data_IF_855977890996
#
_entry.id   IF_855977890996
#
_cell.length_a   1.000
_cell.length_b   1.000
_cell.length_c   1.000
_cell.angle_alpha   90.00
_cell.angle_beta   90.00
_cell.angle_gamma   90.00
#
_symmetry.space_group_name_H-M   'P 1'
#
loop_
_entity.id
_entity.type
_entity.pdbx_description
1 polymer ?
#
# COMPACT_ATOMS: atom_id res chain seq x y z
N UNK A 1 9.63 23.75 3.33
CA UNK A 1 9.37 22.54 2.27
C UNK A 1 9.47 21.63 3.65
N UNK A 2 8.50 21.30 4.64
CA UNK A 2 8.35 21.01 5.63
C UNK A 2 9.21 19.08 5.55
N UNK A 3 10.17 19.06 6.05
CA UNK A 3 10.90 17.61 5.78
C UNK A 3 9.61 16.57 6.29
N UNK A 4 9.69 15.94 5.02
CA UNK A 4 8.54 14.64 5.78
C UNK A 4 9.11 13.55 6.88
N UNK A 5 7.74 13.86 8.09
CA UNK A 5 8.75 12.95 9.43
C UNK A 5 8.59 11.59 8.95
N UNK A 6 8.16 10.84 8.09
CA UNK A 6 8.16 9.25 8.21
C UNK A 6 9.22 9.06 6.21
N UNK A 7 10.06 9.10 6.96
CA UNK A 7 11.55 8.93 6.23
C UNK A 7 11.51 6.88 6.31
N UNK A 8 11.07 6.78 7.32
CA UNK A 8 11.58 5.11 7.92
C UNK A 8 11.21 3.65 7.15
N UNK A 9 10.20 4.12 5.93
CA UNK A 9 9.88 2.94 5.20
C UNK A 9 10.95 2.82 4.03
N UNK A 10 11.98 3.89 3.55
CA UNK A 10 12.34 4.11 2.67
C UNK A 10 13.75 3.29 2.82
N UNK A 11 14.39 3.11 4.62
CA UNK A 11 15.41 2.77 4.39
C UNK A 11 15.60 1.10 4.30
N UNK A 12 13.98 0.46 5.17
CA UNK A 12 13.60 -0.47 4.74
C UNK A 12 13.92 -1.52 3.72
N UNK A 13 12.66 -0.56 2.69
CA UNK A 13 13.03 -0.99 1.14
C UNK A 13 14.55 -1.21 0.53
N UNK A 14 15.39 -0.01 0.89
CA UNK A 14 16.70 0.51 0.51
C UNK A 14 17.79 -1.24 1.23
N UNK A 15 17.56 -1.58 2.13
CA UNK A 15 18.29 -2.75 2.65
C UNK A 15 17.97 -3.99 1.80
N UNK A 16 16.54 -4.26 1.78
CA UNK A 16 16.11 -4.75 1.41
C UNK A 16 16.56 -5.22 -0.56
N UNK A 17 16.15 -3.90 -1.32
CA UNK A 17 16.83 -3.98 -2.50
C UNK A 17 18.21 -4.22 -2.66
N UNK A 18 18.90 -3.91 -1.97
CA UNK A 18 20.65 -3.56 -1.54
C UNK A 18 20.88 -5.32 -1.13
N UNK A 19 20.48 -5.99 -0.66
CA UNK A 19 20.47 -7.43 -0.38
C UNK A 19 19.99 -8.39 -1.51
N UNK A 20 19.73 -8.46 -2.24
CA UNK A 20 18.87 -8.85 -3.56
C UNK A 20 20.40 -8.56 -4.51
N UNK A 21 20.41 -7.28 -4.65
CA UNK A 21 21.47 -6.55 -5.28
C UNK A 21 22.47 -7.64 -5.03
N UNK A 22 23.09 -7.79 -3.77
CA UNK A 22 24.51 -8.48 -2.90
C UNK A 22 24.34 -9.86 -3.27
N UNK A 23 22.64 -10.47 -3.03
CA UNK A 23 22.68 -11.93 -3.50
C UNK A 23 23.06 -11.96 -5.28
N UNK A 24 22.68 -11.26 -6.04
CA UNK A 24 22.81 -11.50 -7.19
C UNK A 24 24.38 -11.16 -7.76
N UNK A 25 25.35 -10.71 -7.07
CA UNK A 25 26.36 -9.61 -7.02
C UNK A 25 27.50 -10.99 -7.24
N UNK A 26 27.09 -11.88 -5.85
CA UNK A 26 27.92 -12.82 -4.98
C UNK A 26 27.45 -14.23 -6.10
N UNK A 27 26.23 -14.12 -6.56
CA UNK A 27 25.48 -15.92 -7.32
C UNK A 27 26.94 -15.37 -8.86
N UNK A 28 26.73 -13.97 -9.17
CA UNK A 28 28.17 -13.73 -10.73
C UNK A 28 29.25 -14.22 -9.84
N UNK A 29 29.92 -13.33 -9.16
CA UNK A 29 31.04 -13.68 -8.66
C UNK A 29 31.66 -15.68 -8.63
N UNK A 30 30.47 -16.40 -7.96
CA UNK A 30 30.66 -17.56 -7.44
C UNK A 30 30.55 -18.35 -8.81
N UNK A 31 29.83 -18.19 -9.78
CA UNK A 31 29.06 -19.03 -10.92
C UNK A 31 29.31 -18.41 -11.88
N UNK A 32 29.44 -16.99 -12.13
CA UNK A 32 29.73 -16.65 -13.75
C UNK A 32 28.57 -16.17 -14.22
N UNK A 33 28.18 -16.17 -15.50
CA UNK A 33 27.13 -15.57 -16.01
C UNK A 33 25.56 -16.52 -15.79
N UNK A 34 26.14 -18.30 -15.20
CA UNK A 34 25.24 -19.20 -15.28
C UNK A 34 24.59 -18.90 -13.91
N UNK A 35 25.34 -18.32 -12.78
CA UNK A 35 25.15 -17.60 -11.62
C UNK A 35 24.25 -16.66 -11.65
N UNK A 36 24.58 -15.65 -12.56
CA UNK A 36 24.14 -14.53 -12.35
C UNK A 36 22.40 -14.88 -13.38
N UNK A 37 22.33 -15.23 -14.36
CA UNK A 37 21.04 -15.87 -14.75
C UNK A 37 20.27 -16.45 -13.99
N UNK A 38 20.72 -17.57 -12.84
CA UNK A 38 20.00 -17.74 -11.92
C UNK A 38 19.73 -17.09 -11.26
N UNK A 39 20.15 -16.52 -10.60
CA UNK A 39 19.80 -15.32 -9.22
C UNK A 39 19.11 -14.72 -9.52
N UNK A 40 19.05 -13.77 -11.20
CA UNK A 40 17.79 -13.02 -11.37
C UNK A 40 16.82 -13.36 -11.68
N UNK A 41 16.73 -14.30 -12.45
CA UNK A 41 15.10 -15.24 -12.03
C UNK A 41 14.67 -15.12 -11.19
N UNK A 42 15.33 -16.11 -10.32
CA UNK A 42 14.38 -15.87 -9.03
C UNK A 42 13.85 -15.17 -8.43
N UNK A 43 15.04 -13.61 -8.43
CA UNK A 43 14.51 -12.56 -8.17
C UNK A 43 13.15 -11.92 -8.74
N UNK A 44 13.37 -12.16 -10.63
CA UNK A 44 11.98 -11.87 -11.06
C UNK A 44 10.84 -12.48 -10.64
N UNK A 45 10.95 -13.86 -10.88
CA UNK A 45 9.68 -14.99 -10.65
C UNK A 45 8.85 -14.52 -8.76
N UNK A 46 10.23 -13.86 -8.11
CA UNK A 46 9.50 -13.88 -6.63
C UNK A 46 8.40 -12.22 -7.02
N UNK A 47 9.40 -11.41 -7.66
CA UNK A 47 8.41 -9.93 -8.40
C UNK A 47 7.39 -10.35 -9.12
N UNK A 48 7.34 -11.25 -9.91
CA UNK A 48 6.13 -11.59 -10.77
C UNK A 48 5.24 -12.20 -9.77
N UNK A 49 5.33 -12.93 -8.85
CA UNK A 49 4.40 -13.70 -8.03
C UNK A 49 3.64 -12.79 -6.97
N UNK A 50 4.49 -11.69 -6.33
CA UNK A 50 4.40 -10.88 -5.47
C UNK A 50 3.11 -9.59 -6.23
N UNK A 51 3.60 -9.08 -7.50
CA UNK A 51 2.75 -8.19 -8.42
C UNK A 51 1.56 -8.91 -8.78
N UNK A 52 1.37 -10.80 -8.91
CA UNK A 52 0.58 -11.20 -9.89
C UNK A 52 -0.79 -11.31 -8.23
N UNK A 53 0.07 -11.84 -7.23
CA UNK A 53 -1.27 -12.03 -6.18
C UNK A 53 -1.52 -10.53 -5.85
N UNK A 54 -1.00 -9.46 -5.88
CA UNK A 54 -1.71 -8.11 -5.46
C UNK A 54 -2.50 -7.59 -6.75
N UNK A 55 -2.48 -7.86 -8.45
CA UNK A 55 -3.41 -7.69 -8.71
C UNK A 55 -4.54 -8.83 -8.81
N UNK A 56 -4.44 -9.52 -8.47
CA UNK A 56 -6.04 -10.45 -8.37
C UNK A 56 -6.43 -9.92 -7.25
N UNK A 57 -5.76 -9.89 -6.17
CA UNK A 57 -6.11 -9.06 -4.68
C UNK A 57 -6.59 -7.79 -4.73
N UNK A 58 -6.04 -7.20 -5.15
CA UNK A 58 -6.63 -5.37 -5.76
C UNK A 58 -7.49 -5.36 -6.72
N UNK A 59 -7.90 -5.90 -7.88
CA UNK A 59 -8.25 -6.05 -9.16
C UNK A 59 -7.88 -4.74 -9.71
N UNK A 60 -6.38 -4.26 -9.20
CA UNK A 60 -6.02 -3.15 -10.20
C UNK A 60 -5.35 -3.13 -11.43
N UNK A 61 -5.93 -2.93 -12.44
CA UNK A 61 -5.39 -3.22 -13.99
C UNK A 61 -4.19 -2.53 -14.11
N UNK A 62 -3.57 -1.41 -13.34
CA UNK A 62 -2.61 -1.35 -13.40
C UNK A 62 -0.96 -1.71 -12.70
N UNK A 63 -1.38 -2.72 -11.84
CA UNK A 63 -0.28 -4.27 -11.62
C UNK A 63 -0.16 -5.62 -12.54
N UNK A 64 -0.69 -5.20 -14.12
CA UNK A 64 -0.51 -5.63 -15.31
C UNK A 64 0.57 -5.13 -15.76
N UNK A 65 1.63 -4.20 -15.49
CA UNK A 65 2.80 -3.48 -16.17
C UNK A 65 3.42 -4.02 -15.39
N UNK A 66 3.49 -4.34 -13.94
CA UNK A 66 5.09 -4.80 -13.41
C UNK A 66 4.98 -6.47 -13.50
N UNK A 67 3.74 -6.50 -13.30
CA UNK A 67 3.33 -8.41 -13.55
C UNK A 67 3.88 -8.75 -14.60
N UNK A 68 3.80 -8.09 -15.73
CA UNK A 68 4.10 -8.40 -17.20
C UNK A 68 5.47 -8.40 -17.24
N UNK A 69 6.01 -7.44 -16.95
CA UNK A 69 7.74 -6.74 -16.61
C UNK A 69 8.39 -8.34 -15.77
N UNK A 70 7.57 -8.02 -15.07
CA UNK A 70 8.70 -9.55 -14.31
C UNK A 70 8.48 -10.32 -14.67
N UNK A 71 7.28 -10.68 -15.44
CA UNK A 71 7.18 -12.04 -15.95
C UNK A 71 8.07 -12.35 -17.50
N UNK A 72 8.00 -11.39 -17.78
CA UNK A 72 8.56 -11.52 -19.12
C UNK A 72 10.07 -11.63 -19.06
N UNK A 73 11.13 -10.98 -17.87
CA UNK A 73 12.52 -10.80 -17.41
C UNK A 73 12.66 -12.44 -16.90
N UNK A 74 11.55 -13.09 -15.99
CA UNK A 74 12.18 -13.80 -15.66
C UNK A 74 11.91 -15.06 -16.97
N UNK A 75 10.95 -14.80 -18.09
CA UNK A 75 10.99 -15.45 -19.44
C UNK A 75 12.43 -15.41 -20.22
N UNK A 76 12.82 -14.31 -20.36
CA UNK A 76 14.30 -14.22 -20.72
C UNK A 76 15.52 -14.10 -19.84
N UNK A 77 15.72 -14.17 -19.04
CA UNK A 77 16.72 -14.46 -18.19
C UNK A 77 16.38 -16.02 -17.33
N UNK A 78 15.94 -17.27 -17.21
CA UNK A 78 15.42 -18.12 -16.90
C UNK A 78 16.73 -19.30 -17.77
N UNK A 79 17.68 -19.60 -17.53
CA UNK A 79 18.49 -20.45 -17.97
C UNK A 79 17.78 -21.84 -18.62
N UNK A 80 16.69 -22.44 -18.31
CA UNK A 80 16.02 -23.34 -19.10
C UNK A 80 15.56 -22.91 -20.56
N UNK A 81 15.26 -21.85 -20.83
CA UNK A 81 14.38 -21.35 -21.91
C UNK A 81 15.59 -20.25 -22.70
N UNK A 82 16.83 -20.29 -21.83
CA UNK A 82 17.94 -19.41 -23.05
C UNK A 82 17.66 -19.54 -24.26
N UNK A 83 17.98 -21.11 -25.30
CA UNK A 83 17.55 -21.15 -26.33
C UNK A 83 16.03 -21.53 -27.15
N UNK A 84 15.22 -20.96 -25.87
CA UNK A 84 14.13 -20.72 -26.53
C UNK A 84 13.64 -19.93 -28.35
N UNK A 85 13.06 -20.57 -28.72
CA UNK A 85 12.99 -19.32 -30.57
C UNK A 85 12.18 -18.18 -30.33
N UNK A 86 11.37 -18.11 -28.85
CA UNK A 86 10.72 -16.74 -28.31
C UNK A 86 11.63 -15.90 -27.29
N UNK A 87 12.93 -15.89 -26.97
CA UNK A 87 13.87 -15.80 -26.00
C UNK A 87 13.62 -14.09 -26.45
N UNK A 88 13.91 -13.71 -27.76
CA UNK A 88 14.51 -12.13 -28.37
C UNK A 88 12.69 -11.29 -28.02
N UNK A 89 11.54 -12.12 -28.73
CA UNK A 89 10.42 -11.44 -28.34
C UNK A 89 9.95 -11.47 -26.84
N UNK A 90 10.38 -11.72 -25.78
CA UNK A 90 10.14 -11.74 -24.47
C UNK A 90 11.32 -10.68 -24.01
N UNK A 91 12.11 -10.28 -24.92
CA UNK A 91 13.28 -9.42 -23.96
C UNK A 91 12.39 -8.19 -24.79
N UNK A 92 12.36 -8.10 -26.24
CA UNK A 92 11.48 -6.93 -26.87
C UNK A 92 10.52 -6.13 -26.03
N UNK A 93 9.57 -7.09 -25.42
CA UNK A 93 8.10 -7.44 -25.47
C UNK A 93 8.10 -6.51 -24.34
N UNK A 94 9.27 -6.62 -22.95
CA UNK A 94 9.49 -6.59 -21.81
C UNK A 94 9.96 -4.88 -21.44
N UNK A 95 10.18 -4.63 -22.85
CA UNK A 95 10.96 -3.11 -23.09
C UNK A 95 9.62 -2.25 -22.90
N UNK A 96 8.54 -2.42 -23.18
CA UNK A 96 7.63 -2.08 -23.33
C UNK A 96 6.51 -1.55 -22.27
N UNK A 97 6.59 -3.16 -21.30
CA UNK A 97 6.68 -3.30 -20.04
C UNK A 97 7.36 -1.83 -18.93
N UNK A 98 8.40 -2.51 -19.60
CA UNK A 98 9.63 -1.55 -18.15
C UNK A 98 9.23 0.06 -18.39
N UNK A 99 8.95 0.25 -19.78
CA UNK A 99 8.42 1.98 -19.95
C UNK A 99 6.77 2.33 -19.43
N UNK A 100 6.00 1.40 -19.37
CA UNK A 100 5.17 1.62 -18.63
C UNK A 100 5.70 1.45 -16.91
N UNK A 101 6.20 0.33 -16.54
CA UNK A 101 6.43 0.70 -15.60
C UNK A 101 7.13 1.76 -14.73
N UNK A 102 8.00 2.68 -15.55
CA UNK A 102 8.67 3.71 -15.38
C UNK A 102 7.28 4.80 -14.96
N UNK A 103 6.54 4.64 -16.16
CA UNK A 103 5.45 5.60 -16.13
C UNK A 103 4.44 5.42 -14.54
N UNK A 104 4.21 4.39 -14.42
CA UNK A 104 3.41 3.53 -12.79
C UNK A 104 3.88 4.23 -12.25
N UNK A 105 5.80 4.50 -11.97
CA UNK A 105 6.09 4.81 -10.62
C UNK A 105 6.75 6.76 -10.66
N UNK A 106 6.40 6.83 -11.97
CA UNK A 106 6.45 8.92 -11.84
C UNK A 106 4.97 9.36 -11.40
N UNK A 107 3.92 8.57 -12.19
CA UNK A 107 2.73 8.87 -11.66
C UNK A 107 2.31 8.40 -9.82
N UNK A 108 2.97 7.57 -9.66
CA UNK A 108 2.72 7.15 -8.29
C UNK A 108 1.52 6.35 -8.45
N UNK A 109 1.24 5.67 -8.97
CA UNK A 109 -0.41 5.29 -8.98
C UNK A 109 -0.55 4.06 -8.48
N UNK A 110 0.36 3.02 -8.14
CA UNK A 110 0.53 2.20 -7.07
C UNK A 110 0.94 2.58 -5.78
N UNK A 111 0.96 3.84 -5.16
CA UNK A 111 1.71 4.14 -3.98
C UNK A 111 1.12 3.52 -2.91
N UNK A 112 1.26 3.26 -1.50
CA UNK A 112 0.74 2.91 -0.43
C UNK A 112 0.31 4.66 -0.20
N UNK A 113 -0.90 4.96 0.50
CA UNK A 113 -1.30 6.34 0.99
C UNK A 113 -1.08 6.77 2.40
N UNK A 114 -0.05 5.55 2.91
CA UNK A 114 -0.17 5.47 4.67
C UNK A 114 -0.07 6.86 5.21
N UNK A 115 0.98 7.52 4.37
CA UNK A 115 1.71 8.73 4.73
C UNK A 115 0.83 10.17 5.09
N UNK A 116 0.01 9.62 3.51
CA UNK A 116 -0.69 10.91 2.91
C UNK A 116 -2.19 10.53 4.41
N UNK A 117 -2.91 9.83 4.28
CA UNK A 117 -3.63 9.69 5.86
C UNK A 117 -3.73 10.32 6.59
N UNK A 118 -2.22 9.96 6.91
CA UNK A 118 -1.55 10.55 8.39
C UNK A 118 -1.27 12.09 8.31
N UNK A 119 -0.28 12.26 7.09
CA UNK A 119 -0.39 14.46 7.38
C UNK A 119 -1.86 14.55 6.87
N UNK A 120 -3.23 14.00 5.82
CA UNK A 120 -4.10 14.94 5.93
C UNK A 120 -5.17 14.59 7.26
N UNK A 121 -5.01 13.59 8.22
CA UNK A 121 -5.34 13.75 9.69
C UNK A 121 -4.65 14.45 10.31
N UNK A 122 -3.57 14.58 10.44
CA UNK A 122 -2.90 15.42 10.99
C UNK A 122 -3.44 17.21 10.95
N UNK A 123 -2.99 17.53 9.49
CA UNK A 123 -3.25 18.60 9.37
C UNK A 123 -4.44 19.88 9.93
N UNK A 124 -5.63 19.78 10.09
CA UNK A 124 -6.97 20.51 10.95
C UNK A 124 -6.11 20.50 12.60
N UNK A 125 -5.21 19.81 12.83
CA UNK A 125 -5.20 20.05 14.50
C UNK A 125 -4.08 21.03 14.63
N UNK A 126 -4.70 21.83 15.90
CA UNK A 126 -4.02 23.02 16.11
C UNK A 126 -3.14 23.10 17.69
N UNK A 127 -3.92 22.17 18.42
CA UNK A 127 -3.44 22.01 20.24
C UNK A 127 -2.42 20.97 20.64
N UNK A 128 -1.85 21.20 21.16
CA UNK A 128 -0.85 20.26 22.58
C UNK A 128 -0.97 20.24 23.52
N UNK A 129 -2.12 19.06 24.47
CA UNK A 129 -2.02 18.83 25.33
C UNK A 129 -2.94 17.55 26.07
N UNK A 130 -2.53 16.28 25.95
CA UNK A 130 -2.77 15.33 26.81
C UNK A 130 -2.08 13.78 25.90
N UNK A 131 -2.56 12.65 26.86
CA UNK A 131 -1.74 11.65 26.61
C UNK A 131 -2.59 10.73 25.74
N UNK A 132 -1.41 9.53 25.33
CA UNK A 132 -1.64 8.71 24.46
C UNK A 132 -2.64 7.47 25.16
N UNK A 133 -3.73 6.63 24.55
CA UNK A 133 -4.30 5.92 25.10
C UNK A 133 -4.60 4.51 23.75
N UNK A 134 -4.39 3.09 23.73
CA UNK A 134 -4.12 2.38 22.61
C UNK A 134 -5.66 2.19 22.53
N UNK A 135 -6.50 2.44 22.89
CA UNK A 135 -8.25 1.64 23.02
C UNK A 135 -8.74 2.90 22.17
N UNK A 136 -9.73 2.13 20.73
CA UNK A 136 -10.70 2.21 20.10
C UNK A 136 -11.41 3.49 20.57
N UNK A 137 -11.40 4.81 19.52
CA UNK A 137 -12.16 5.80 19.83
C UNK A 137 -13.24 6.16 18.75
N UNK A 138 -14.39 6.30 19.67
CA UNK A 138 -15.39 6.43 18.21
C UNK A 138 -15.11 8.24 17.89
N UNK A 139 -15.01 8.49 16.99
CA UNK A 139 -14.60 9.98 16.24
C UNK A 139 -16.07 10.04 15.61
N UNK A 140 -17.17 9.50 15.79
CA UNK A 140 -18.40 10.03 15.28
C UNK A 140 -19.34 8.91 15.15
N UNK A 141 -20.55 9.65 13.96
CA UNK A 141 -21.38 9.18 13.15
C UNK A 141 -22.09 9.44 12.17
N UNK A 142 -22.03 8.14 10.87
CA UNK A 142 -22.32 8.45 9.89
C UNK A 142 -23.04 7.77 8.93
N UNK A 143 -24.14 8.02 8.60
CA UNK A 143 -25.24 7.40 7.79
C UNK A 143 -24.79 6.32 6.35
N UNK A 144 -24.48 5.46 6.22
CA UNK A 144 -24.53 4.43 5.39
C UNK A 144 -25.04 3.14 5.64
N UNK A 145 -25.27 2.84 4.33
CA UNK A 145 -25.47 1.23 4.42
C UNK A 145 -24.22 0.42 4.37
N UNK A 146 -24.56 -1.16 4.61
CA UNK A 146 -23.20 -2.42 4.69
C UNK A 146 -22.53 -1.84 3.39
N UNK A 147 -23.60 -2.23 2.29
CA UNK A 147 -23.25 -1.90 0.80
C UNK A 147 -22.07 -1.15 0.24
N UNK A 148 -22.90 0.10 0.84
CA UNK A 148 -21.86 1.45 0.80
C UNK A 148 -20.53 1.30 1.12
N UNK A 149 -20.35 1.22 2.72
CA UNK A 149 -19.50 0.89 3.44
C UNK A 149 -18.38 -0.25 2.60
N UNK A 150 -19.02 -1.43 2.38
CA UNK A 150 -18.02 -2.16 1.79
C UNK A 150 -17.73 -1.89 -0.22
N UNK A 151 -18.71 -0.97 -0.37
CA UNK A 151 -18.39 -0.34 -1.85
C UNK A 151 -17.19 0.62 -1.53
N UNK A 152 -17.03 1.15 -0.98
CA UNK A 152 -15.97 2.26 0.07
C UNK A 152 -14.37 1.44 -0.31
N UNK A 153 -15.03 0.66 0.75
CA UNK A 153 -13.62 -0.53 1.03
C UNK A 153 -12.87 -1.30 -0.10
N UNK A 154 -13.69 -1.84 -1.11
CA UNK A 154 -12.88 -2.21 -2.15
C UNK A 154 -12.62 -1.10 -2.83
N UNK A 155 -13.11 0.16 -3.30
CA UNK A 155 -12.16 1.15 -4.22
C UNK A 155 -11.38 1.50 -3.44
N UNK A 156 -11.28 1.58 -1.76
CA UNK A 156 -10.09 2.04 -1.14
C UNK A 156 -8.33 0.63 -1.35
N UNK A 157 -9.11 -0.50 -1.39
CA UNK A 157 -8.57 -1.74 -1.52
C UNK A 157 -7.49 -1.34 -3.05
N UNK A 158 -7.98 -1.25 -4.20
CA UNK A 158 -8.19 -1.55 -5.33
C UNK A 158 -7.00 0.06 -6.08
N UNK A 159 -7.01 0.97 -4.65
CA UNK A 159 -6.17 2.24 -5.40
C UNK A 159 -5.47 1.96 -3.99
N UNK A 160 -5.00 0.75 -3.42
CA UNK A 160 -3.77 0.40 -2.30
C UNK A 160 -3.75 1.56 -1.47
N UNK A 161 -4.96 1.68 -0.46
CA UNK A 161 -4.98 3.50 0.51
C UNK A 161 -5.15 2.18 1.61
N UNK A 162 -5.94 1.74 1.92
CA UNK A 162 -6.69 0.34 2.94
C UNK A 162 -6.32 -0.96 2.53
N UNK A 163 -6.49 -1.69 3.55
CA UNK A 163 -6.53 -3.10 3.74
C UNK A 163 -7.73 -3.07 4.42
N UNK A 164 -8.72 -4.01 3.85
CA UNK A 164 -10.14 -3.52 4.61
C UNK A 164 -10.12 -5.57 5.15
N UNK A 165 -10.62 -5.55 6.58
CA UNK A 165 -11.39 -6.67 7.03
C UNK A 165 -12.89 -6.41 7.04
N UNK A 166 -12.95 -7.81 6.77
CA UNK A 166 -15.15 -7.95 6.40
C UNK A 166 -15.32 -8.63 7.73
N UNK A 167 -15.89 -7.77 8.75
CA UNK A 167 -16.50 -8.47 10.08
C UNK A 167 -17.88 -8.92 10.02
N UNK A 168 -18.46 -9.48 11.02
CA UNK A 168 -20.22 -9.06 10.93
C UNK A 168 -20.41 -7.92 11.14
N UNK A 169 -20.27 -7.60 12.26
CA UNK A 169 -20.76 -6.49 13.21
C UNK A 169 -20.43 -4.55 11.88
N UNK A 170 -18.90 -4.59 11.60
CA UNK A 170 -18.18 -3.85 10.95
C UNK A 170 -17.48 -4.04 10.05
N UNK A 171 -16.78 -2.65 9.45
CA UNK A 171 -15.92 -3.11 8.34
C UNK A 171 -14.49 -2.47 8.63
N UNK A 172 -13.01 -3.06 8.77
CA UNK A 172 -12.66 -2.66 9.39
C UNK A 172 -11.71 -2.09 8.44
N UNK A 173 -11.41 -0.77 7.96
CA UNK A 173 -9.95 -0.18 7.08
C UNK A 173 -8.69 0.17 7.82
N UNK A 174 -7.89 -1.27 7.60
CA UNK A 174 -6.57 -0.82 7.67
C UNK A 174 -5.82 0.45 7.05
N UNK A 175 -4.88 1.32 7.90
CA UNK A 175 -4.07 2.22 7.04
C UNK A 175 -2.55 1.21 7.17
N UNK A 176 -2.34 0.55 6.69
CA UNK A 176 -0.65 0.01 6.35
C UNK A 176 0.20 0.81 6.12
N UNK A 177 1.32 1.08 7.00
CA UNK A 177 2.62 1.03 6.45
C UNK A 177 3.52 0.43 5.70
N UNK A 178 3.09 -1.28 5.59
CA UNK A 178 3.67 -2.17 4.19
C UNK A 178 2.10 -2.71 3.85
N UNK A 179 1.80 -2.50 2.68
CA UNK A 179 0.50 -2.98 2.18
C UNK A 179 1.09 -4.36 2.20
N UNK A 180 1.99 -4.44 1.31
CA UNK A 180 2.71 -6.21 1.19
C UNK A 180 2.06 -6.99 1.90
N UNK A 181 2.23 -6.80 2.95
CA UNK A 181 2.40 -8.15 4.32
C UNK A 181 0.89 -8.29 4.38
N UNK A 182 -0.25 -7.43 4.24
CA UNK A 182 -1.28 -8.23 4.35
C UNK A 182 -2.26 -8.01 2.67
N UNK A 183 -1.32 -7.99 2.15
CA UNK A 183 -1.87 -8.55 0.23
C UNK A 183 -1.77 -9.95 0.36
N UNK A 184 -0.44 -10.32 0.75
CA UNK A 184 0.56 -11.59 0.65
C UNK A 184 -0.11 -12.72 1.63
N UNK A 185 -1.15 -12.04 2.96
CA UNK A 185 -1.42 -13.00 3.58
C UNK A 185 -0.32 -12.86 5.25
N UNK A 186 0.88 -12.59 5.13
CA UNK A 186 1.58 -12.32 6.26
C UNK A 186 1.00 -12.05 7.74
N UNK A 187 0.45 -10.99 7.51
CA UNK A 187 -0.30 -10.47 8.73
C UNK A 187 -2.02 -10.27 8.50
N UNK A 188 -2.45 -11.12 9.84
CA UNK A 188 -4.16 -11.66 9.77
C UNK A 188 -4.71 -10.31 10.69
N UNK A 189 -4.07 -9.92 11.99
CA UNK A 189 -4.40 -9.29 12.88
C UNK A 189 -4.68 -7.81 12.64
N UNK A 190 -4.68 -6.95 12.73
CA UNK A 190 -5.22 -5.53 13.04
C UNK A 190 -5.34 -4.63 14.45
N UNK A 191 -4.94 -5.48 15.45
CA UNK A 191 -4.96 -5.38 16.77
C UNK A 191 -3.79 -3.81 17.23
N UNK A 192 -2.90 -4.22 16.41
CA UNK A 192 -1.99 -3.11 16.61
C UNK A 192 -1.72 -2.05 15.72
N UNK A 193 -2.56 -2.25 15.04
CA UNK A 193 -2.15 -1.63 13.19
C UNK A 193 -3.37 0.22 13.62
N UNK A 194 -2.90 0.83 13.19
CA UNK A 194 -3.36 2.24 12.55
C UNK A 194 -5.03 1.72 11.92
N UNK A 195 -6.12 2.12 12.45
CA UNK A 195 -7.35 1.52 11.38
C UNK A 195 -8.75 2.60 12.04
N UNK A 196 -9.34 2.64 10.79
CA UNK A 196 -10.70 2.89 11.04
C UNK A 196 -11.92 2.39 10.64
N UNK A 197 -13.03 1.24 11.59
CA UNK A 197 -14.20 0.68 11.37
C UNK A 197 -15.25 1.68 11.30
N UNK A 198 -16.21 0.84 10.63
CA UNK A 198 -17.29 1.47 9.69
C UNK A 198 -17.64 0.71 10.60
N UNK A 199 -18.92 0.81 11.74
CA UNK A 199 -19.86 0.03 12.36
C UNK A 199 -21.28 -0.06 11.57
N UNK A 200 -22.09 -1.10 11.63
CA UNK A 200 -23.41 -1.53 11.27
C UNK A 200 -24.52 -0.53 11.90
N UNK A 201 -23.73 -0.26 13.43
CA UNK A 201 -24.64 1.50 13.68
C UNK A 201 -24.07 2.51 13.63
N UNK A 202 -23.99 2.79 12.14
CA UNK A 202 -23.04 3.99 11.69
C UNK A 202 -22.23 4.55 12.50
N UNK A 203 -21.62 4.26 13.30
CA UNK A 203 -20.67 4.71 14.48
C UNK A 203 -18.91 4.70 13.16
N UNK A 204 -18.14 5.38 13.44
CA UNK A 204 -16.79 5.67 12.98
C UNK A 204 -16.32 5.21 14.01
N UNK A 205 -15.17 4.18 13.85
CA UNK A 205 -14.17 4.40 15.70
C UNK A 205 -12.96 3.97 14.87
N UNK A 206 -12.01 4.52 15.66
CA UNK A 206 -10.66 4.94 15.39
C UNK A 206 -9.66 4.16 15.96
N UNK A 207 -8.53 3.52 15.79
CA UNK A 207 -7.73 3.92 16.65
C UNK A 207 -6.44 4.02 15.80
N UNK A 208 -5.26 4.43 16.55
CA UNK A 208 -3.92 4.54 15.95
C UNK A 208 -3.06 4.04 16.73
N UNK A 209 -1.76 3.16 15.98
CA UNK A 209 -0.99 2.33 16.41
C UNK A 209 -0.01 3.42 17.89
N UNK A 210 0.91 3.00 18.47
CA UNK A 210 1.37 3.99 19.17
C UNK A 210 2.68 4.34 18.48
N UNK A 211 3.46 3.40 17.55
CA UNK A 211 4.45 4.00 16.40
C UNK A 211 4.01 4.81 15.73
N UNK A 212 2.25 5.26 15.48
CA UNK A 212 2.27 6.20 14.51
C UNK A 212 1.60 7.29 15.42
N UNK A 213 0.93 7.25 16.21
CA UNK A 213 1.03 8.89 17.16
C UNK A 213 2.32 9.15 17.73
N UNK A 214 3.52 8.72 17.95
CA UNK A 214 4.37 9.31 18.59
C UNK A 214 4.90 9.85 17.48
N UNK A 215 5.12 10.02 16.05
CA UNK A 215 4.97 10.70 14.88
C UNK A 215 4.88 12.02 15.11
N UNK A 216 3.61 12.55 15.60
CA UNK A 216 2.88 13.66 15.70
C UNK A 216 2.36 13.65 17.08
N UNK A 217 3.12 13.04 18.63
CA UNK A 217 2.79 13.45 19.41
C UNK A 217 3.40 14.88 20.13
N UNK A 218 4.60 15.51 19.79
CA UNK A 218 4.68 17.12 19.91
C UNK A 218 3.95 17.88 19.48
N UNK A 219 2.76 17.98 18.85
CA UNK A 219 2.12 18.88 17.98
C UNK A 219 0.40 18.47 18.03
N UNK A 220 -0.04 17.14 18.43
CA UNK A 220 -1.42 16.86 18.68
C UNK A 220 -1.44 15.69 19.66
N UNK A 221 -3.23 16.28 20.17
CA UNK A 221 -3.20 15.45 21.28
C UNK A 221 -3.82 13.97 20.49
N UNK A 222 -3.68 12.71 21.56
CA UNK A 222 -4.39 11.21 20.36
C UNK A 222 -5.69 11.58 20.18
N UNK A 223 -6.48 12.39 20.94
CA UNK A 223 -8.01 12.42 20.71
C UNK A 223 -8.68 13.19 19.49
N UNK A 224 -7.70 14.03 19.62
CA UNK A 224 -7.99 15.05 17.84
C UNK A 224 -7.37 13.99 16.91
N UNK A 225 -6.12 13.79 16.83
CA UNK A 225 -6.02 13.13 15.80
C UNK A 225 -6.45 11.68 15.33
N UNK A 226 -7.17 11.06 16.43
CA UNK A 226 -8.48 10.34 16.12
C UNK A 226 -9.82 10.80 15.61
N UNK A 227 -10.23 11.85 15.90
CA UNK A 227 -11.41 12.57 15.22
C UNK A 227 -11.30 13.01 13.86
N UNK A 228 -9.89 13.66 13.73
CA UNK A 228 -9.50 14.46 12.52
C UNK A 228 -9.44 13.15 11.33
N UNK A 229 -9.11 12.03 11.82
CA UNK A 229 -8.89 10.90 11.07
C UNK A 229 -9.92 10.20 10.38
N UNK A 230 -11.29 10.28 11.45
CA UNK A 230 -12.41 9.96 11.64
C UNK A 230 -13.18 10.27 10.58
N UNK A 231 -12.92 12.08 10.64
CA UNK A 231 -13.53 13.01 9.88
C UNK A 231 -13.20 12.89 8.29
N UNK A 232 -12.00 12.32 8.35
CA UNK A 232 -11.17 12.38 6.64
C UNK A 232 -12.21 11.14 6.28
N UNK A 233 -12.34 9.83 6.70
CA UNK A 233 -12.97 8.78 6.20
C UNK A 233 -14.26 8.95 6.18
N UNK A 234 -15.07 9.86 6.80
CA UNK A 234 -16.31 10.08 7.12
C UNK A 234 -16.40 10.85 5.45
N UNK A 235 -15.54 11.67 5.24
CA UNK A 235 -15.64 12.32 4.02
C UNK A 235 -15.22 11.64 2.56
N UNK A 236 -14.33 10.71 2.85
CA UNK A 236 -14.09 9.57 2.04
C UNK A 236 -15.64 8.93 1.81
N UNK A 237 -16.36 8.08 2.79
CA UNK A 237 -17.37 8.16 2.69
C UNK A 237 -18.37 8.70 1.86
N UNK A 238 -18.63 9.69 2.29
CA UNK A 238 -19.62 11.09 1.36
C UNK A 238 -19.29 11.05 0.00
N UNK A 239 -18.11 11.38 -0.23
CA UNK A 239 -17.27 11.51 -1.83
C UNK A 239 -17.88 10.09 -2.55
N UNK A 240 -17.86 9.09 -1.63
CA UNK A 240 -18.16 7.76 -2.54
C UNK A 240 -19.91 7.43 -2.85
N UNK A 241 -20.51 8.00 -1.99
CA UNK A 241 -21.92 8.03 -1.89
C UNK A 241 -22.43 8.64 -2.71
N UNK A 242 -21.82 10.15 -3.05
CA UNK A 242 -22.30 11.65 -4.32
C UNK A 242 -22.07 10.68 -5.44
N UNK A 243 -20.94 9.19 -5.67
CA UNK A 243 -20.74 9.03 -7.05
C UNK A 243 -19.21 9.57 -7.74
N UNK A 244 -18.88 10.53 -6.61
CA UNK A 244 -17.44 10.96 -7.00
C UNK A 244 -16.04 10.61 -6.12
N UNK A 245 -16.04 9.01 -6.12
CA UNK A 245 -14.76 8.84 -5.20
C UNK A 245 -13.14 9.33 -5.75
N UNK A 246 -13.23 9.54 -7.28
CA UNK A 246 -12.19 10.18 -7.33
C UNK A 246 -11.42 11.39 -6.21
N UNK A 247 -12.58 12.24 -5.93
CA UNK A 247 -12.36 12.98 -5.19
C UNK A 247 -10.90 12.49 -3.80
N UNK A 248 -11.33 11.20 -3.50
CA UNK A 248 -10.52 11.03 -2.55
C UNK A 248 -9.19 10.59 -2.84
N UNK A 249 -8.75 10.14 -4.22
CA UNK A 249 -7.38 10.39 -4.98
C UNK A 249 -6.89 11.46 -4.76
N UNK A 250 -7.47 13.11 -5.23
CA UNK A 250 -7.56 14.14 -5.32
C UNK A 250 -6.87 14.24 -4.37
N UNK A 251 -7.35 14.31 -3.41
CA UNK A 251 -7.31 14.75 -1.95
C UNK A 251 -6.17 14.09 -1.26
N UNK A 252 -6.07 12.79 -1.59
CA UNK A 252 -4.64 11.90 -1.13
C UNK A 252 -3.18 12.63 -1.92
N UNK A 253 -3.64 13.06 -2.88
CA UNK A 253 -2.55 13.81 -3.93
C UNK A 253 -2.17 15.31 -3.63
N UNK A 254 -3.04 15.98 -2.71
CA UNK A 254 -2.67 17.34 -2.20
C UNK A 254 -1.51 17.66 -1.11
N UNK A 255 -1.11 16.25 -1.38
CA UNK A 255 0.23 16.02 0.28
C UNK A 255 1.02 16.21 -1.17
#
# INVERSE_FOLDING_TARGET
MQESKLKFSELEMMIFTLSLIGAILLATLIFGQLGFAWAFSVVQILMFTIHFVVLIRTKNPVYFIPTGMYGLWSLTFFPPLANSPLHEVFAVISVFFLVGFIWVLATKKINWRYREILELAAKPVTDASDGFTSRPFVSGQANFSRNEALGLARFLLKHVICFPIIEAERIVLVIPRVMWVYLLGFRRSYEEATYVALAKSGEIIVRIAQSDYQKFKNELTFDQLCQSLGELFKQFLQHYQEGEPRKIIHKLNSI
#
